data_IF_760990053413
#
_entry.id   IF_760990053413
#
_cell.length_a   1.000
_cell.length_b   1.000
_cell.length_c   1.000
_cell.angle_alpha   90.00
_cell.angle_beta   90.00
_cell.angle_gamma   90.00
#
_symmetry.space_group_name_H-M   'P 1'
#
loop_
_entity.id
_entity.type
_entity.pdbx_description
1 polymer ?
#
# COMPACT_ATOMS: atom_id res chain seq x y z
N UNK A 1 21.98 0.64 39.10
CA UNK A 1 22.63 1.81 38.60
C UNK A 1 22.65 1.22 37.27
N UNK A 2 22.01 1.93 36.48
CA UNK A 2 21.66 1.71 34.88
C UNK A 2 23.27 2.40 34.44
N UNK A 3 24.16 1.47 33.88
CA UNK A 3 25.44 2.21 32.96
C UNK A 3 24.82 3.48 32.32
N UNK A 4 25.53 4.81 32.59
CA UNK A 4 24.99 5.71 31.57
C UNK A 4 25.74 5.41 30.16
N UNK A 5 24.67 4.74 29.74
CA UNK A 5 25.21 4.42 27.66
C UNK A 5 25.13 5.88 27.13
N UNK A 6 26.65 5.50 26.73
CA UNK A 6 26.84 7.46 25.73
C UNK A 6 26.76 6.52 24.66
N UNK A 7 26.03 7.89 23.96
CA UNK A 7 25.20 7.61 22.88
C UNK A 7 26.03 8.76 21.56
N UNK A 8 26.33 7.99 20.60
CA UNK A 8 27.66 8.13 19.58
C UNK A 8 26.74 10.21 18.82
N UNK A 9 25.75 10.13 19.24
CA UNK A 9 24.97 11.18 18.50
C UNK A 9 24.49 12.13 19.51
N UNK A 10 24.78 13.44 19.41
CA UNK A 10 23.97 14.46 20.12
C UNK A 10 22.44 14.93 19.09
N UNK A 11 21.42 14.86 19.75
CA UNK A 11 20.18 15.57 19.50
C UNK A 11 19.96 16.96 18.97
N UNK A 12 19.97 17.10 17.49
CA UNK A 12 20.01 18.93 17.52
C UNK A 12 21.42 19.00 16.85
N UNK A 13 22.44 18.32 16.75
CA UNK A 13 23.63 18.68 16.57
C UNK A 13 23.80 17.99 15.11
N UNK A 14 25.01 18.95 13.99
CA UNK A 14 24.91 18.26 12.56
C UNK A 14 26.24 17.35 12.34
N UNK A 15 25.90 16.44 11.86
CA UNK A 15 26.59 15.96 11.32
C UNK A 15 26.46 15.71 9.55
N UNK A 16 28.11 15.41 9.12
CA UNK A 16 28.72 14.83 7.50
C UNK A 16 28.40 13.51 8.05
N UNK A 17 27.47 12.88 6.84
CA UNK A 17 27.62 11.32 6.57
C UNK A 17 27.75 11.16 5.31
N UNK A 18 27.89 9.76 4.81
CA UNK A 18 27.86 9.30 3.83
C UNK A 18 26.38 8.00 3.71
N UNK A 19 25.53 8.24 2.84
CA UNK A 19 24.72 7.18 3.03
C UNK A 19 25.15 5.63 2.04
N UNK A 20 25.24 4.58 3.01
CA UNK A 20 25.60 3.43 2.85
C UNK A 20 24.93 2.82 1.75
N UNK A 21 23.48 2.44 2.55
CA UNK A 21 22.27 1.74 1.79
C UNK A 21 21.07 2.54 2.34
N UNK A 22 19.74 1.78 1.92
CA UNK A 22 18.47 1.69 2.07
C UNK A 22 17.79 0.87 2.48
N UNK A 23 17.13 0.96 4.03
CA UNK A 23 16.46 0.41 5.04
C UNK A 23 15.06 -0.03 4.13
N UNK A 24 14.34 -1.22 4.50
CA UNK A 24 13.06 -1.07 4.20
C UNK A 24 12.26 -0.23 5.43
N UNK A 25 11.75 0.91 3.82
CA UNK A 25 11.19 1.84 4.79
C UNK A 25 11.40 3.03 4.36
N UNK A 26 12.35 2.89 3.30
CA UNK A 26 12.76 4.20 2.17
C UNK A 26 13.61 4.69 2.91
N UNK A 27 13.93 4.94 3.97
CA UNK A 27 15.32 5.92 4.89
C UNK A 27 17.05 5.46 4.26
N UNK A 28 17.74 5.97 3.97
CA UNK A 28 18.78 5.66 4.07
C UNK A 28 19.56 5.77 5.32
N UNK A 29 20.36 4.42 5.18
CA UNK A 29 21.21 4.66 6.12
C UNK A 29 22.48 4.93 5.86
N UNK A 30 22.74 5.70 7.36
CA UNK A 30 24.56 5.92 8.04
C UNK A 30 24.94 5.24 9.19
N UNK A 31 26.39 5.69 9.41
CA UNK A 31 26.93 4.95 10.51
C UNK A 31 27.62 6.07 10.89
N UNK A 32 27.93 6.66 12.25
CA UNK A 32 28.32 7.22 12.95
C UNK A 32 29.24 6.01 14.24
N UNK A 33 30.36 5.75 14.40
CA UNK A 33 30.91 4.90 15.26
C UNK A 33 29.96 3.73 15.44
N UNK A 34 30.13 3.14 14.19
CA UNK A 34 29.16 1.69 14.21
C UNK A 34 27.10 2.26 14.64
N UNK A 35 26.95 3.54 15.23
CA UNK A 35 25.64 4.26 15.68
C UNK A 35 24.82 4.27 14.20
N UNK A 36 23.98 3.37 13.67
CA UNK A 36 23.21 3.31 12.87
C UNK A 36 21.77 4.93 13.10
N UNK A 37 21.84 5.54 11.78
CA UNK A 37 21.39 6.65 11.43
C UNK A 37 20.35 6.62 10.40
N UNK A 38 18.95 6.57 10.04
CA UNK A 38 18.14 6.34 9.57
C UNK A 38 18.02 8.02 8.95
N UNK A 39 18.23 8.16 7.76
CA UNK A 39 18.06 9.85 6.59
C UNK A 39 17.14 9.67 5.99
N UNK A 40 15.99 10.41 6.35
CA UNK A 40 14.92 10.48 5.69
C UNK A 40 15.05 11.20 3.87
N UNK A 41 15.18 10.67 2.72
CA UNK A 41 15.09 11.03 1.89
C UNK A 41 16.64 10.84 1.04
N UNK A 42 17.94 10.46 2.22
CA UNK A 42 19.41 10.01 1.79
C UNK A 42 18.76 8.43 0.73
N UNK A 43 20.10 9.30 -0.50
CA UNK A 43 20.35 7.84 -1.45
C UNK A 43 21.75 6.93 -1.20
N UNK A 44 21.55 5.98 -1.25
CA UNK A 44 23.52 5.17 -1.46
C UNK A 44 24.33 6.07 -2.28
N UNK A 45 25.04 6.69 -1.48
CA UNK A 45 26.58 7.37 -2.18
C UNK A 45 26.12 9.33 -2.44
N UNK A 46 24.72 9.41 -1.28
CA UNK A 46 24.94 10.79 -0.91
C UNK A 46 25.67 11.26 0.09
N UNK A 47 26.85 11.93 0.04
CA UNK A 47 27.44 12.84 1.32
C UNK A 47 26.50 14.09 1.95
N UNK A 48 26.25 13.55 3.09
CA UNK A 48 24.77 14.96 3.48
C UNK A 48 25.25 15.62 4.90
N UNK A 49 25.35 16.39 5.07
CA UNK A 49 25.34 17.27 6.51
C UNK A 49 23.62 17.12 6.87
N UNK A 50 23.73 15.86 7.85
CA UNK A 50 22.40 15.81 8.68
C UNK A 50 22.19 16.58 9.78
N UNK A 51 21.13 17.06 10.27
CA UNK A 51 20.60 16.91 11.75
C UNK A 51 19.98 16.02 12.59
N UNK A 52 20.71 15.38 13.69
CA UNK A 52 19.65 14.66 14.55
C UNK A 52 18.23 15.10 14.89
N UNK A 53 17.37 13.82 14.49
CA UNK A 53 15.75 14.44 14.90
C UNK A 53 15.52 13.98 15.88
N UNK A 54 16.29 12.58 16.24
CA UNK A 54 15.61 11.59 17.23
C UNK A 54 16.90 10.83 17.53
N UNK A 55 16.46 10.20 18.42
CA UNK A 55 17.52 9.41 19.09
C UNK A 55 17.44 8.13 19.85
N UNK A 56 17.37 6.95 19.70
CA UNK A 56 17.02 5.83 20.21
C UNK A 56 18.61 5.55 20.96
N UNK A 57 18.17 3.69 21.41
CA UNK A 57 19.42 2.82 22.33
C UNK A 57 20.26 2.35 20.84
N UNK A 58 19.29 1.95 19.64
CA UNK A 58 20.05 1.41 18.80
C UNK A 58 20.04 2.02 17.91
N UNK A 59 19.22 3.30 17.41
CA UNK A 59 19.55 3.53 16.20
C UNK A 59 19.28 5.28 16.20
N UNK A 60 19.14 6.43 15.73
CA UNK A 60 19.22 7.60 15.24
C UNK A 60 18.34 7.46 14.12
N UNK A 61 17.74 8.87 14.51
CA UNK A 61 17.30 9.41 12.78
C UNK A 61 17.41 10.97 12.80
N UNK A 62 17.49 11.35 11.59
CA UNK A 62 18.34 12.46 10.84
C UNK A 62 17.53 12.83 9.68
N UNK A 63 17.53 14.45 9.30
CA UNK A 63 17.08 14.85 8.40
C UNK A 63 18.65 15.69 7.87
N UNK A 64 18.49 15.42 6.09
CA UNK A 64 19.14 16.18 5.39
C UNK A 64 18.96 17.82 5.85
N UNK A 65 20.12 18.49 6.03
CA UNK A 65 20.04 20.23 5.77
C UNK A 65 20.86 19.96 4.71
N UNK A 66 21.88 19.93 3.85
CA UNK A 66 22.25 20.06 2.66
C UNK A 66 22.82 18.81 2.03
N UNK A 67 23.15 18.23 0.87
CA UNK A 67 23.57 17.37 0.12
C UNK A 67 25.24 17.67 -0.52
N UNK A 68 26.27 17.56 -0.17
CA UNK A 68 27.64 18.09 0.01
C UNK A 68 28.16 17.75 -1.95
N UNK A 69 27.84 16.57 -1.60
CA UNK A 69 27.97 15.41 -2.73
C UNK A 69 26.94 14.90 -3.29
N UNK A 70 26.35 14.62 -4.53
CA UNK A 70 24.85 13.97 -4.91
C UNK A 70 25.21 12.75 -5.13
N UNK A 71 24.25 11.41 -4.76
CA UNK A 71 24.77 9.88 -5.46
C UNK A 71 24.53 10.10 -6.78
N UNK A 72 25.04 9.25 -7.50
CA UNK A 72 25.13 9.17 -8.97
C UNK A 72 23.04 8.30 -9.27
N UNK A 73 22.62 7.83 -8.33
CA UNK A 73 21.55 7.47 -8.56
C UNK A 73 20.73 8.54 -8.44
N UNK A 74 20.75 9.57 -8.21
CA UNK A 74 20.17 10.61 -7.80
C UNK A 74 19.50 11.45 -8.86
N UNK A 75 18.11 11.80 -8.76
CA UNK A 75 17.64 12.47 -10.11
C UNK A 75 16.79 13.42 -9.36
N UNK A 76 16.29 14.55 -9.69
CA UNK A 76 15.54 15.98 -10.05
C UNK A 76 14.15 15.11 -9.65
N UNK A 77 13.37 15.32 -8.78
CA UNK A 77 11.39 14.48 -8.57
C UNK A 77 11.01 15.48 -9.69
N UNK A 78 10.03 14.77 -10.25
CA UNK A 78 9.20 15.51 -11.16
C UNK A 78 7.93 16.54 -10.39
N UNK A 79 7.71 15.76 -9.01
CA UNK A 79 6.56 15.69 -8.46
C UNK A 79 7.34 17.12 -7.68
N UNK A 80 6.34 18.56 -7.62
CA UNK A 80 6.67 19.14 -7.08
C UNK A 80 6.03 19.70 -5.40
N UNK A 81 5.52 18.60 -5.12
CA UNK A 81 5.76 18.24 -3.45
C UNK A 81 6.19 17.22 -3.20
N UNK A 82 7.03 16.73 -3.96
CA UNK A 82 7.62 15.69 -3.59
C UNK A 82 8.59 16.09 -2.11
N UNK A 83 9.12 17.35 -2.13
CA UNK A 83 9.85 17.68 -0.56
C UNK A 83 8.41 17.63 0.07
N UNK A 84 7.40 17.74 0.69
CA UNK A 84 6.74 17.67 2.05
C UNK A 84 5.85 16.39 1.72
N UNK A 85 5.28 15.94 0.80
CA UNK A 85 4.14 15.04 0.72
C UNK A 85 4.28 13.67 1.32
N UNK A 86 4.00 12.80 1.84
CA UNK A 86 4.33 11.78 2.53
C UNK A 86 3.49 10.55 1.37
N UNK A 87 3.45 10.75 0.86
CA UNK A 87 3.19 9.94 -0.63
C UNK A 87 4.06 8.70 -1.06
N UNK A 88 5.06 10.03 -1.59
CA UNK A 88 6.32 9.74 -2.28
C UNK A 88 7.18 9.34 -1.87
N UNK A 89 8.47 8.63 -1.77
CA UNK A 89 9.68 8.43 -1.19
C UNK A 89 10.86 8.22 -1.77
N UNK A 90 10.60 8.23 -3.36
CA UNK A 90 11.69 7.63 -4.21
C UNK A 90 11.49 8.38 -5.49
N UNK A 91 10.79 9.37 -5.68
CA UNK A 91 11.17 10.21 -7.04
C UNK A 91 12.17 10.79 -7.22
N UNK A 92 13.25 10.98 -5.79
CA UNK A 92 14.27 11.50 -6.34
C UNK A 92 15.63 10.29 -6.67
N UNK A 93 15.02 9.20 -7.14
CA UNK A 93 15.90 8.04 -7.88
C UNK A 93 15.24 7.81 -9.05
N UNK A 94 16.11 7.25 -9.99
CA UNK A 94 15.47 7.06 -11.44
C UNK A 94 14.72 5.50 -11.52
N UNK A 95 13.85 4.90 -12.29
CA UNK A 95 12.75 4.04 -11.87
C UNK A 95 13.80 2.43 -11.73
N UNK A 96 14.76 2.99 -12.67
CA UNK A 96 15.28 1.16 -13.04
C UNK A 96 16.34 1.32 -11.81
N UNK A 97 16.94 2.22 -11.39
CA UNK A 97 17.12 2.05 -10.09
C UNK A 97 16.58 1.88 -8.65
N UNK A 98 15.15 2.21 -8.55
CA UNK A 98 14.33 1.77 -8.26
C UNK A 98 14.15 0.11 -7.90
N UNK A 99 13.80 -0.05 -8.67
CA UNK A 99 13.82 -2.01 -9.24
C UNK A 99 14.85 -2.52 -8.24
N UNK A 100 16.49 -2.12 -8.96
CA UNK A 100 17.22 -2.89 -8.48
C UNK A 100 17.22 -2.85 -6.88
N UNK A 101 16.95 -1.52 -5.85
CA UNK A 101 17.08 -1.35 -4.97
C UNK A 101 15.82 -1.91 -4.49
N UNK A 102 14.65 -1.95 -4.87
CA UNK A 102 13.58 -3.60 -4.52
C UNK A 102 14.05 -4.80 -4.30
N UNK A 103 15.13 -5.10 -5.10
CA UNK A 103 15.54 -6.23 -5.25
C UNK A 103 16.61 -6.55 -3.98
N UNK A 104 17.60 -5.59 -4.39
CA UNK A 104 18.60 -5.65 -3.07
C UNK A 104 18.00 -6.00 -1.62
N UNK A 105 16.76 -5.05 -1.38
CA UNK A 105 16.15 -5.15 0.02
C UNK A 105 15.72 -6.57 0.31
N UNK A 106 15.29 -6.92 -0.33
CA UNK A 106 14.50 -8.36 -0.47
C UNK A 106 15.99 -9.23 -0.47
N UNK A 107 16.89 -9.19 -0.92
CA UNK A 107 17.88 -10.35 -0.47
C UNK A 107 18.47 -10.15 0.61
N UNK A 108 18.87 -8.54 1.23
CA UNK A 108 19.33 -8.15 2.07
C UNK A 108 18.83 -8.78 3.60
N UNK A 109 16.87 -8.65 3.16
CA UNK A 109 16.06 -9.24 4.56
C UNK A 109 16.44 -10.83 4.60
N UNK A 110 17.17 -11.63 3.90
CA UNK A 110 17.38 -12.94 3.35
C UNK A 110 18.92 -13.21 3.65
N UNK A 111 19.63 -12.54 4.11
CA UNK A 111 20.88 -12.59 4.80
C UNK A 111 21.51 -12.11 5.72
N UNK A 112 20.43 -12.21 7.03
CA UNK A 112 20.77 -11.81 8.20
C UNK A 112 21.25 -13.21 8.90
N UNK A 113 22.07 -13.12 10.07
CA UNK A 113 23.11 -13.87 10.78
C UNK A 113 22.02 -15.33 10.88
N UNK A 114 22.34 -16.79 11.06
CA UNK A 114 21.50 -17.75 10.64
C UNK A 114 20.30 -18.56 9.59
N UNK A 115 21.06 -17.56 8.06
CA UNK A 115 20.49 -17.17 7.27
C UNK A 115 19.55 -18.41 6.25
N UNK A 116 18.51 -17.60 5.47
CA UNK A 116 17.66 -18.58 5.05
C UNK A 116 18.99 -19.37 3.54
N UNK A 117 20.33 -18.84 3.73
CA UNK A 117 21.10 -19.56 2.65
C UNK A 117 20.93 -18.78 1.47
N UNK A 118 21.76 -19.25 0.53
CA UNK A 118 21.67 -18.04 -0.70
C UNK A 118 20.10 -18.62 -1.82
N UNK A 119 19.20 -17.92 -1.51
CA UNK A 119 18.04 -18.04 -1.91
C UNK A 119 18.10 -17.24 -3.28
N UNK A 120 18.01 -17.57 -4.46
CA UNK A 120 17.87 -16.44 -5.72
C UNK A 120 16.60 -15.51 -5.40
N UNK A 121 17.16 -14.76 -5.73
CA UNK A 121 15.84 -13.51 -5.73
C UNK A 121 15.67 -12.92 -7.23
N UNK A 122 14.68 -13.34 -7.82
CA UNK A 122 14.96 -12.47 -9.14
C UNK A 122 14.51 -10.89 -9.41
N UNK A 123 14.59 -10.70 -10.74
CA UNK A 123 14.63 -9.29 -10.74
C UNK A 123 12.90 -8.36 -10.15
N UNK A 124 13.17 -7.62 -10.01
CA UNK A 124 11.99 -7.05 -9.32
C UNK A 124 10.86 -6.34 -10.50
N UNK A 125 9.42 -7.06 -11.14
CA UNK A 125 8.63 -6.98 -12.16
C UNK A 125 8.28 -5.68 -11.64
N UNK A 126 8.82 -4.61 -13.25
CA UNK A 126 8.36 -3.85 -13.35
C UNK A 126 6.58 -3.24 -14.04
N UNK A 127 6.69 -1.99 -13.07
CA UNK A 127 5.72 -1.19 -13.48
C UNK A 127 5.60 -0.44 -14.97
N UNK A 128 4.91 -1.08 -16.12
CA UNK A 128 5.34 -0.33 -17.25
C UNK A 128 4.83 1.06 -17.14
N UNK A 129 4.04 1.53 -16.78
CA UNK A 129 3.64 3.04 -16.29
C UNK A 129 3.96 3.78 -14.63
N UNK A 130 5.08 3.85 -14.05
CA UNK A 130 5.32 4.13 -13.25
C UNK A 130 4.88 5.73 -12.30
N UNK A 131 3.87 5.81 -12.98
CA UNK A 131 2.60 7.02 -13.08
C UNK A 131 1.74 6.85 -13.26
N UNK A 132 0.27 7.27 -13.12
CA UNK A 132 -0.76 7.20 -13.29
C UNK A 132 -1.65 5.75 -13.02
N UNK A 133 -0.74 5.08 -11.96
CA UNK A 133 -1.18 3.49 -12.00
C UNK A 133 -2.62 3.30 -10.66
N UNK A 134 -2.40 4.60 -9.96
CA UNK A 134 -2.93 4.45 -9.04
C UNK A 134 -4.49 4.79 -9.49
N UNK A 135 -5.24 3.87 -9.32
CA UNK A 135 -6.77 3.73 -9.42
C UNK A 135 -7.57 4.47 -7.99
N UNK A 136 -7.30 4.64 -7.30
CA UNK A 136 -7.52 5.16 -5.72
C UNK A 136 -6.63 6.08 -5.14
N UNK A 137 -7.21 7.70 -4.94
CA UNK A 137 -6.45 8.31 -4.27
C UNK A 137 -7.38 8.78 -3.20
N UNK A 138 -7.05 9.05 -1.55
CA UNK A 138 -7.49 9.71 -0.77
C UNK A 138 -7.03 10.76 -0.36
N UNK A 139 -7.72 11.73 -0.26
CA UNK A 139 -7.54 13.55 0.05
C UNK A 139 -8.26 13.87 1.05
N UNK A 140 -6.81 14.13 1.66
CA UNK A 140 -7.97 14.66 3.43
C UNK A 140 -8.28 16.36 2.95
N UNK A 141 -9.64 16.56 3.38
CA UNK A 141 -9.92 18.15 3.75
C UNK A 141 -9.55 18.42 5.17
N UNK A 142 -8.96 19.88 5.36
CA UNK A 142 -8.68 20.04 6.60
C UNK A 142 -8.95 21.79 6.59
N UNK A 143 -9.17 22.23 7.86
CA UNK A 143 -9.76 23.61 8.26
C UNK A 143 -8.09 24.15 8.42
N UNK A 144 -7.31 23.44 8.35
CA UNK A 144 -5.89 24.01 8.55
C UNK A 144 -4.79 23.58 7.70
N UNK A 145 -4.22 24.21 6.65
CA UNK A 145 -3.48 24.22 5.90
C UNK A 145 -1.68 24.15 6.39
N UNK A 146 -0.99 23.10 5.96
CA UNK A 146 0.50 22.92 6.48
C UNK A 146 0.92 24.33 5.20
N UNK A 147 2.10 25.08 5.71
CA UNK A 147 2.79 25.60 5.02
C UNK A 147 3.74 25.37 4.87
N UNK A 148 4.20 25.88 3.53
CA UNK A 148 5.79 25.26 2.89
C UNK A 148 6.67 26.57 3.78
N UNK A 149 8.11 26.51 4.12
CA UNK A 149 9.18 27.73 4.23
C UNK A 149 8.81 28.94 3.57
N UNK A 150 8.84 28.81 2.20
CA UNK A 150 8.42 29.92 1.57
C UNK A 150 6.57 30.25 1.67
N UNK A 151 5.74 29.38 2.07
CA UNK A 151 4.81 30.08 2.48
C UNK A 151 4.44 30.68 3.91
N UNK A 152 5.87 30.44 4.68
CA UNK A 152 5.71 31.40 5.91
C UNK A 152 6.28 32.39 5.81
N UNK A 153 6.91 32.72 4.73
CA UNK A 153 7.42 34.63 4.28
C UNK A 153 5.88 35.26 3.97
N UNK A 154 4.96 34.86 3.37
CA UNK A 154 3.90 35.69 2.87
C UNK A 154 2.57 35.61 3.90
N UNK A 155 3.17 37.29 4.30
CA UNK A 155 1.95 37.06 5.42
C UNK A 155 0.30 37.11 5.01
N UNK A 156 -0.24 37.25 3.95
CA UNK A 156 -1.53 37.41 3.67
C UNK A 156 -1.88 35.90 3.32
N UNK A 157 -0.32 34.87 3.57
CA UNK A 157 -1.43 33.56 3.16
C UNK A 157 -2.69 32.31 3.83
N UNK A 158 -3.64 32.53 3.33
CA UNK A 158 -4.67 31.86 4.17
C UNK A 158 -4.26 30.54 4.44
N UNK A 159 -4.67 30.07 5.66
CA UNK A 159 -4.51 29.02 6.12
C UNK A 159 -5.94 28.08 6.23
N UNK A 160 -6.94 28.24 6.27
CA UNK A 160 -8.08 28.21 6.36
C UNK A 160 -8.62 26.76 5.84
N UNK A 161 -8.35 26.76 4.25
CA UNK A 161 -8.59 25.24 4.04
C UNK A 161 -7.60 24.85 3.26
N UNK A 162 -7.11 23.10 3.17
CA UNK A 162 -6.70 22.32 2.54
C UNK A 162 -7.16 21.08 1.63
N UNK A 163 -7.00 20.82 0.65
CA UNK A 163 -7.80 20.10 0.40
C UNK A 163 -6.19 19.17 -0.35
N UNK A 164 -6.28 17.91 0.67
CA UNK A 164 -4.53 17.21 -0.16
C UNK A 164 -4.26 15.91 0.83
N UNK A 165 -2.69 15.89 0.79
CA UNK A 165 -2.12 14.39 1.61
C UNK A 165 -1.52 15.29 2.98
N UNK A 166 -1.11 14.04 3.84
CA UNK A 166 -0.50 14.52 4.90
C UNK A 166 1.35 14.93 5.04
N UNK A 167 1.14 15.50 5.51
CA UNK A 167 2.92 15.92 5.79
C UNK A 167 3.46 14.68 6.71
N UNK A 168 4.69 13.87 6.40
CA UNK A 168 5.14 12.69 7.43
C UNK A 168 5.30 13.46 8.82
N UNK A 169 4.89 13.33 10.11
CA UNK A 169 5.31 13.80 11.18
C UNK A 169 3.82 14.62 11.70
N UNK A 170 3.21 14.92 10.87
CA UNK A 170 1.80 16.46 11.12
C UNK A 170 0.82 15.28 10.93
N UNK A 171 -0.07 15.92 12.11
CA UNK A 171 -1.31 14.96 12.14
C UNK A 171 -2.79 16.10 11.95
N UNK A 172 -2.37 17.08 11.98
CA UNK A 172 -3.29 18.14 12.00
C UNK A 172 -3.33 19.28 10.72
N UNK A 173 -2.74 18.98 10.28
CA UNK A 173 -2.27 20.06 9.40
C UNK A 173 -1.75 19.41 7.62
N UNK A 174 -2.58 19.88 7.13
CA UNK A 174 -2.66 18.81 4.88
C UNK A 174 -1.82 19.87 4.34
N UNK A 175 -0.82 19.51 3.44
CA UNK A 175 -0.48 19.80 2.41
C UNK A 175 -1.23 19.92 1.47
N UNK A 176 -1.95 21.24 0.65
CA UNK A 176 -2.82 21.24 0.19
C UNK A 176 -2.24 20.86 -1.35
N UNK A 177 -2.82 19.99 -2.36
CA UNK A 177 -2.18 19.67 -3.67
C UNK A 177 -3.52 19.67 -4.64
N UNK A 178 -2.62 20.17 -5.77
CA UNK A 178 -3.78 20.24 -6.94
C UNK A 178 -3.52 19.50 -7.96
N UNK A 179 -2.48 18.65 -7.88
CA UNK A 179 -2.04 17.61 -8.78
C UNK A 179 -1.04 16.51 -8.02
N UNK A 180 -1.43 15.17 -8.61
CA UNK A 180 -0.41 13.79 -8.09
C UNK A 180 -0.34 12.74 -9.16
N UNK A 181 1.10 12.93 -9.13
CA UNK A 181 1.55 11.84 -10.60
C UNK A 181 1.30 10.38 -10.43
N UNK A 182 0.07 10.22 -9.16
CA UNK A 182 0.32 8.90 -9.13
C UNK A 182 -1.49 8.63 -9.76
N UNK A 183 -2.31 9.56 -9.57
CA UNK A 183 -3.63 9.53 -10.52
C UNK A 183 -3.43 9.84 -12.07
N UNK A 184 -4.65 9.75 -13.02
CA UNK A 184 -4.19 10.49 -14.13
C UNK A 184 -5.03 11.50 -14.25
N UNK A 185 -3.99 12.40 -15.01
CA UNK A 185 -4.94 14.23 -15.57
C UNK A 185 -6.63 14.38 -15.60
N UNK A 186 -7.19 13.23 -15.76
CA UNK A 186 -8.73 13.54 -15.73
C UNK A 186 -9.06 13.51 -14.00
N UNK A 187 -8.61 12.54 -13.14
CA UNK A 187 -9.11 13.09 -11.43
C UNK A 187 -7.74 14.45 -11.10
N UNK A 188 -7.30 14.50 -11.87
CA UNK A 188 -6.44 15.59 -11.07
C UNK A 188 -7.17 16.93 -11.68
N UNK A 189 -7.91 16.65 -12.59
CA UNK A 189 -8.64 18.38 -13.13
C UNK A 189 -9.83 17.69 -12.30
N UNK A 190 -10.44 16.89 -11.58
CA UNK A 190 -11.97 16.79 -10.68
C UNK A 190 -11.12 17.40 -9.50
N UNK A 191 -10.34 16.80 -9.21
CA UNK A 191 -9.50 17.14 -8.09
C UNK A 191 -9.64 18.76 -7.80
N UNK A 192 -9.06 19.68 -8.49
CA UNK A 192 -8.93 20.88 -8.79
C UNK A 192 -10.16 21.50 -8.59
N UNK A 193 -11.12 20.55 -9.59
CA UNK A 193 -12.06 21.38 -9.67
C UNK A 193 -13.20 21.35 -8.26
N UNK A 194 -13.12 19.80 -7.87
CA UNK A 194 -14.15 19.86 -6.15
C UNK A 194 -13.40 21.01 -5.61
N UNK A 195 -11.79 21.15 -5.37
CA UNK A 195 -11.44 22.04 -4.51
C UNK A 195 -11.88 23.56 -4.80
N UNK A 196 -11.84 23.94 -6.11
CA UNK A 196 -12.52 25.40 -6.02
C UNK A 196 -14.23 25.40 -5.77
N UNK A 197 -15.04 24.29 -6.37
CA UNK A 197 -16.41 24.46 -6.12
C UNK A 197 -16.54 24.50 -4.40
N UNK A 198 -16.18 23.87 -3.62
CA UNK A 198 -16.63 23.43 -2.15
C UNK A 198 -16.02 24.78 -1.67
N UNK A 199 -14.77 25.51 -1.76
CA UNK A 199 -14.43 26.42 -1.42
C UNK A 199 -15.70 28.17 -1.71
N UNK A 200 -15.98 28.16 -2.95
CA UNK A 200 -16.84 28.70 -3.59
C UNK A 200 -18.12 28.77 -2.89
N UNK A 201 -18.51 27.49 -2.64
CA UNK A 201 -19.72 27.33 -1.89
C UNK A 201 -19.67 27.18 -0.82
N UNK A 202 -18.67 27.21 0.02
CA UNK A 202 -18.65 27.79 1.94
C UNK A 202 -18.79 26.64 2.47
N UNK A 203 -18.48 25.15 1.66
CA UNK A 203 -18.87 23.95 2.19
C UNK A 203 -17.54 23.55 3.58
N UNK A 204 -17.55 23.67 4.40
CA UNK A 204 -16.52 23.85 6.24
C UNK A 204 -15.92 22.49 5.71
N UNK A 205 -14.65 22.68 5.47
CA UNK A 205 -13.66 21.93 5.94
C UNK A 205 -13.82 20.76 7.47
N UNK A 206 -13.52 19.53 7.34
CA UNK A 206 -13.50 19.02 8.77
C UNK A 206 -12.62 19.14 9.91
N UNK A 207 -12.41 19.98 10.93
CA UNK A 207 -11.54 20.20 11.60
C UNK A 207 -10.70 18.98 12.56
N UNK A 208 -9.73 18.36 12.43
CA UNK A 208 -9.50 17.02 13.24
C UNK A 208 -9.55 17.39 14.50
N UNK A 209 -9.37 18.68 15.18
CA UNK A 209 -8.87 18.59 16.31
C UNK A 209 -10.45 19.14 17.39
N UNK A 210 -10.93 20.03 16.49
CA UNK A 210 -12.00 21.02 17.24
C UNK A 210 -13.05 19.56 16.60
N UNK A 211 -13.08 18.59 15.95
CA UNK A 211 -14.17 17.43 15.46
C UNK A 211 -15.43 18.55 14.96
N UNK A 212 -15.55 19.57 14.55
CA UNK A 212 -16.04 20.33 13.51
C UNK A 212 -16.11 20.10 12.09
N UNK A 213 -17.40 20.91 11.60
CA UNK A 213 -17.18 21.13 10.12
C UNK A 213 -17.71 19.81 9.34
N UNK A 214 -17.64 20.21 8.06
CA UNK A 214 -18.59 18.51 6.82
C UNK A 214 -17.67 17.45 6.33
N UNK A 215 -16.51 18.57 5.48
CA UNK A 215 -15.80 17.81 4.78
C UNK A 215 -14.52 16.77 5.01
N UNK A 216 -14.87 15.83 4.89
CA UNK A 216 -13.23 14.97 5.93
C UNK A 216 -12.52 14.48 4.30
N UNK A 217 -13.03 13.84 3.53
CA UNK A 217 -12.21 13.23 2.63
C UNK A 217 -12.53 13.56 1.22
N UNK A 218 -11.85 13.61 0.56
CA UNK A 218 -12.14 13.37 -1.29
C UNK A 218 -11.73 11.91 -1.66
N UNK A 219 -12.77 10.92 -1.55
CA UNK A 219 -11.79 9.79 -2.85
C UNK A 219 -12.16 9.81 -4.28
N UNK A 220 -11.47 9.49 -5.04
CA UNK A 220 -10.96 9.38 -6.35
C UNK A 220 -10.79 8.13 -6.44
N UNK A 221 -11.90 7.15 -6.82
CA UNK A 221 -11.09 5.62 -7.96
C UNK A 221 -11.89 6.09 -8.97
N UNK A 222 -10.41 5.46 -10.03
CA UNK A 222 -10.86 4.89 -11.20
C UNK A 222 -10.79 3.97 -11.84
N UNK A 223 -11.50 3.25 -12.78
CA UNK A 223 -11.04 1.92 -13.32
C UNK A 223 -10.05 2.13 -14.61
N UNK A 224 -9.26 1.71 -14.18
CA UNK A 224 -8.35 1.11 -15.62
C UNK A 224 -8.56 0.32 -16.52
N UNK A 225 -9.57 0.26 -16.61
CA UNK A 225 -9.92 -0.80 -17.91
C UNK A 225 -10.99 -0.29 -18.58
N UNK A 226 -11.90 0.42 -18.36
CA UNK A 226 -13.08 1.73 -18.48
C UNK A 226 -12.77 2.75 -18.74
N UNK A 227 -12.13 3.35 -17.76
CA UNK A 227 -12.20 4.82 -17.74
C UNK A 227 -13.31 5.42 -16.75
N UNK A 228 -14.13 4.83 -15.63
CA UNK A 228 -15.11 4.95 -15.20
C UNK A 228 -14.42 6.04 -13.95
N UNK A 229 -14.92 6.86 -13.51
CA UNK A 229 -14.23 7.33 -12.15
C UNK A 229 -15.34 7.60 -11.29
N UNK A 230 -14.96 7.23 -10.04
CA UNK A 230 -16.35 7.20 -8.64
C UNK A 230 -15.68 8.45 -7.83
N UNK A 231 -16.06 9.72 -7.48
CA UNK A 231 -16.42 10.46 -6.87
C UNK A 231 -16.69 10.43 -5.16
N UNK A 232 -15.52 10.22 -4.43
CA UNK A 232 -16.69 9.39 -2.98
C UNK A 232 -16.23 11.02 -2.33
N UNK A 233 -17.18 11.46 -1.72
CA UNK A 233 -17.16 12.60 -0.64
C UNK A 233 -17.50 12.33 0.83
N UNK A 234 -16.61 11.82 1.52
CA UNK A 234 -16.68 11.68 3.01
C UNK A 234 -17.01 12.63 4.03
N UNK A 235 -18.26 12.41 4.55
CA UNK A 235 -18.55 13.54 5.70
C UNK A 235 -19.04 13.21 6.78
N UNK A 236 -18.77 13.99 7.96
CA UNK A 236 -19.01 13.88 8.95
C UNK A 236 -20.51 13.24 9.61
N UNK A 237 -21.55 14.32 8.66
CA UNK A 237 -22.87 13.92 8.71
C UNK A 237 -23.65 13.52 7.15
N UNK A 238 -24.51 12.87 7.19
CA UNK A 238 -25.15 13.32 5.63
C UNK A 238 -25.40 14.33 5.29
N UNK A 239 -24.99 14.79 3.64
CA UNK A 239 -24.68 15.90 3.45
C UNK A 239 -25.24 15.45 1.71
N UNK A 240 -26.48 15.19 1.94
CA UNK A 240 -26.89 15.02 0.10
C UNK A 240 -27.20 16.11 -0.68
N UNK A 241 -28.46 16.62 0.80
CA UNK A 241 -28.88 17.81 0.00
C UNK A 241 -27.57 19.52 -0.29
N UNK A 242 -26.40 18.93 0.25
CA UNK A 242 -25.70 20.00 0.11
C UNK A 242 -24.81 19.93 -1.14
N UNK A 243 -24.64 18.09 -1.03
CA UNK A 243 -23.70 17.83 -2.41
C UNK A 243 -24.20 17.57 -3.59
N UNK A 244 -25.63 17.23 -3.69
CA UNK A 244 -26.30 17.18 -4.54
C UNK A 244 -26.18 18.10 -6.21
N UNK A 245 -25.96 19.19 -5.92
CA UNK A 245 -25.94 20.23 -6.84
C UNK A 245 -24.16 19.99 -7.19
N UNK A 246 -23.57 19.38 -6.04
CA UNK A 246 -21.99 19.47 -6.99
C UNK A 246 -21.69 18.00 -7.73
N UNK A 247 -22.72 16.97 -7.33
CA UNK A 247 -22.77 15.32 -7.74
C UNK A 247 -23.38 15.99 -9.05
N UNK A 248 -23.75 16.98 -9.36
CA UNK A 248 -24.82 17.05 -11.12
C UNK A 248 -24.28 17.72 -11.62
N UNK A 249 -23.28 19.04 -11.16
CA UNK A 249 -22.60 19.45 -12.01
C UNK A 249 -20.95 18.27 -12.32
N UNK A 250 -20.34 17.84 -11.68
CA UNK A 250 -19.86 16.50 -12.30
C UNK A 250 -20.16 15.64 -12.78
N UNK A 251 -21.42 15.28 -13.16
CA UNK A 251 -22.09 14.61 -14.19
C UNK A 251 -22.06 14.88 -15.55
N UNK A 252 -22.19 16.66 -15.15
CA UNK A 252 -22.37 17.53 -16.63
C UNK A 252 -20.99 17.90 -17.35
N UNK A 253 -20.03 17.98 -16.59
CA UNK A 253 -19.09 18.60 -16.95
C UNK A 253 -17.79 17.31 -17.28
N UNK A 254 -17.85 15.96 -16.70
CA UNK A 254 -17.02 15.03 -17.15
C UNK A 254 -17.78 13.94 -16.97
N UNK A 255 -17.28 13.32 -18.13
CA UNK A 255 -18.38 12.27 -18.71
C UNK A 255 -17.84 11.03 -18.37
N UNK A 256 -16.70 10.66 -17.89
CA UNK A 256 -16.04 9.66 -16.92
C UNK A 256 -16.74 9.71 -15.62
N UNK A 257 -17.23 10.48 -15.29
CA UNK A 257 -17.65 10.74 -14.03
C UNK A 257 -18.74 9.59 -13.53
N UNK A 258 -18.86 8.23 -13.38
CA UNK A 258 -19.98 7.28 -13.56
C UNK A 258 -20.56 7.29 -12.46
N UNK A 259 -19.98 7.79 -11.12
CA UNK A 259 -20.69 7.51 -10.03
C UNK A 259 -20.07 8.47 -8.85
N UNK A 260 -20.95 9.69 -8.45
CA UNK A 260 -20.97 10.18 -7.07
C UNK A 260 -21.52 9.86 -5.82
N UNK A 261 -21.07 9.77 -4.96
CA UNK A 261 -21.36 8.71 -3.68
C UNK A 261 -21.08 10.21 -2.45
N UNK A 262 -22.13 10.05 -1.24
CA UNK A 262 -21.50 10.56 -0.24
C UNK A 262 -20.84 9.81 0.97
N UNK A 263 -20.01 9.39 1.69
CA UNK A 263 -19.92 8.42 2.82
C UNK A 263 -20.53 9.44 4.02
N UNK A 264 -20.95 8.44 4.73
CA UNK A 264 -20.85 9.32 6.48
C UNK A 264 -19.94 8.84 6.84
N UNK A 265 -18.83 9.35 7.64
CA UNK A 265 -18.30 9.11 8.84
C UNK A 265 -18.04 9.59 10.10
N UNK A 266 -19.32 9.27 11.09
CA UNK A 266 -19.70 10.46 12.14
C UNK A 266 -18.29 9.79 13.24
N UNK A 267 -17.90 9.14 13.10
CA UNK A 267 -16.38 8.70 14.29
C UNK A 267 -15.14 9.54 13.93
N UNK A 268 -14.39 9.69 15.14
CA UNK A 268 -13.40 10.77 15.27
C UNK A 268 -12.33 9.91 14.60
N UNK A 269 -12.24 8.52 14.16
CA UNK A 269 -11.63 8.47 13.48
C UNK A 269 -11.15 8.97 11.98
N UNK A 270 -9.62 9.02 11.49
CA UNK A 270 -9.05 9.50 10.25
C UNK A 270 -9.51 8.28 9.36
N UNK A 271 -10.50 7.58 8.71
CA UNK A 271 -10.48 7.00 7.67
C UNK A 271 -11.79 7.45 6.87
N UNK A 272 -11.46 7.24 5.51
CA UNK A 272 -11.93 7.41 4.20
C UNK A 272 -13.44 6.26 4.03
N UNK A 273 -13.41 5.62 4.92
CA UNK A 273 -14.51 4.42 5.56
C UNK A 273 -15.44 5.11 5.89
N UNK A 274 -17.04 4.61 5.67
CA UNK A 274 -17.96 5.11 6.80
C UNK A 274 -19.05 4.23 7.14
N UNK A 275 -19.86 4.30 7.55
CA UNK A 275 -21.26 3.51 8.41
C UNK A 275 -22.20 3.43 7.36
N UNK A 276 -22.70 5.02 6.27
CA UNK A 276 -23.30 4.82 5.44
C UNK A 276 -22.90 5.68 4.66
N UNK A 277 -23.42 4.82 2.99
CA UNK A 277 -23.14 5.42 1.76
C UNK A 277 -24.40 5.43 0.98
N UNK A 278 -24.24 6.96 0.29
CA UNK A 278 -25.72 7.67 -0.49
C UNK A 278 -25.24 8.08 -1.68
N UNK A 279 -25.69 7.09 -2.68
CA UNK A 279 -25.55 7.31 -3.97
C UNK A 279 -26.33 8.75 -4.04
N UNK A 280 -25.71 9.77 -5.12
CA UNK A 280 -25.82 11.19 -5.30
C UNK A 280 -26.55 11.11 -6.55
N UNK A 281 -25.62 10.42 -7.54
CA UNK A 281 -25.39 10.74 -9.04
C UNK A 281 -24.87 8.90 -10.11
N UNK A 282 -25.53 8.70 -10.69
CA UNK A 282 -25.07 7.88 -11.72
C UNK A 282 -25.24 6.37 -10.71
N UNK A 283 -23.93 5.37 -10.87
CA UNK A 283 -24.11 4.05 -10.39
C UNK A 283 -23.52 4.20 -9.20
N UNK A 284 -24.29 3.01 -8.13
CA UNK A 284 -23.50 2.84 -7.09
C UNK A 284 -22.47 1.78 -6.88
N UNK A 285 -21.78 1.55 -8.22
CA UNK A 285 -20.27 0.98 -7.87
C UNK A 285 -19.62 1.25 -9.60
N UNK A 286 -18.60 1.32 -9.43
CA UNK A 286 -17.92 1.48 -10.90
C UNK A 286 -17.25 -0.37 -11.26
N UNK A 287 -16.93 -0.06 -12.57
CA UNK A 287 -16.40 -1.82 -12.75
C UNK A 287 -14.71 -1.58 -12.78
N UNK A 288 -13.74 -2.79 -12.83
CA UNK A 288 -12.99 -2.52 -13.09
C UNK A 288 -12.20 -3.90 -13.33
N UNK A 289 -11.29 -4.52 -14.03
CA UNK A 289 -10.43 -5.81 -14.31
C UNK A 289 -9.26 -6.06 -13.50
N UNK A 290 -9.42 -7.24 -13.65
CA UNK A 290 -7.76 -8.00 -12.72
C UNK A 290 -7.67 -9.33 -14.11
N UNK A 291 -6.94 -8.98 -14.95
CA UNK A 291 -6.54 -10.28 -15.98
C UNK A 291 -8.02 -10.37 -16.01
N UNK A 292 -8.52 -11.95 -16.53
CA UNK A 292 -10.24 -12.01 -17.11
C UNK A 292 -11.25 -11.95 -16.24
N UNK A 293 -11.00 -11.36 -14.91
CA UNK A 293 -12.14 -11.27 -14.07
C UNK A 293 -12.50 -9.58 -13.92
N UNK A 294 -13.33 -9.28 -13.85
CA UNK A 294 -14.20 -8.67 -13.55
C UNK A 294 -14.80 -7.99 -12.59
N UNK A 295 -14.68 -6.84 -11.26
CA UNK A 295 -15.08 -6.42 -10.40
C UNK A 295 -15.75 -5.04 -9.85
N UNK A 296 -17.29 -5.37 -9.09
CA UNK A 296 -17.59 -4.31 -8.99
C UNK A 296 -17.20 -3.74 -7.90
N UNK A 297 -17.02 -2.14 -7.57
CA UNK A 297 -16.37 -1.46 -6.83
C UNK A 297 -17.04 -0.29 -5.86
N UNK A 298 -17.77 -0.49 -4.54
CA UNK A 298 -18.28 0.10 -4.11
C UNK A 298 -17.19 1.48 -3.51
N UNK A 299 -17.78 2.14 -2.99
CA UNK A 299 -16.74 3.35 -2.37
C UNK A 299 -16.37 2.96 -1.04
N UNK A 300 -16.58 2.26 -0.47
CA UNK A 300 -16.17 1.49 0.74
C UNK A 300 -15.20 0.46 0.48
N UNK A 301 -15.38 -0.38 -0.47
CA UNK A 301 -15.04 -1.52 -0.05
C UNK A 301 -13.01 -1.62 -0.99
N UNK A 302 -12.70 -2.39 -0.65
CA UNK A 302 -10.96 -2.51 -0.84
C UNK A 302 -10.67 -3.31 -2.43
N UNK A 303 -9.85 -2.89 -2.80
CA UNK A 303 -9.76 -3.16 -4.16
C UNK A 303 -8.07 -3.12 -4.60
N UNK A 304 -7.55 -3.46 -5.03
CA UNK A 304 -5.93 -3.41 -5.24
C UNK A 304 -5.62 -1.98 -6.28
N UNK A 305 -4.78 -1.11 -5.52
CA UNK A 305 -4.96 0.48 -6.12
C UNK A 305 -3.89 0.62 -7.17
N UNK A 306 -3.54 -0.59 -7.85
CA UNK A 306 -2.51 -1.00 -8.77
C UNK A 306 -3.20 -2.21 -10.05
N UNK A 307 -3.92 -2.66 -10.90
CA UNK A 307 -4.96 -3.06 -10.99
C UNK A 307 -3.50 -3.99 -12.15
N UNK A 308 -3.11 -2.98 -12.76
CA UNK A 308 -2.13 -3.63 -13.69
C UNK A 308 -0.72 -4.98 -13.09
N UNK A 309 -0.43 -4.28 -12.15
CA UNK A 309 0.65 -4.96 -11.09
C UNK A 309 -0.40 -6.12 -10.67
N UNK A 310 -1.29 -5.83 -9.93
CA UNK A 310 -2.24 -6.60 -9.42
C UNK A 310 -1.83 -8.04 -10.46
N UNK A 311 -2.77 -8.19 -11.37
CA UNK A 311 -2.49 -9.23 -12.71
C UNK A 311 -1.11 -9.44 -12.35
N UNK A 312 0.26 -9.05 -12.54
CA UNK A 312 1.33 -9.56 -12.82
C UNK A 312 1.81 -10.05 -11.10
N UNK A 313 1.35 -9.83 -10.08
CA UNK A 313 1.52 -10.20 -8.88
C UNK A 313 0.92 -11.65 -9.11
N UNK A 314 -0.42 -11.50 -8.87
CA UNK A 314 -1.56 -12.66 -9.66
C UNK A 314 -0.82 -14.01 -10.32
N UNK A 315 -0.27 -13.47 -11.67
CA UNK A 315 0.27 -14.41 -12.99
C UNK A 315 1.57 -14.98 -11.90
N UNK A 316 2.20 -14.38 -11.35
CA UNK A 316 3.55 -14.79 -10.84
C UNK A 316 3.27 -15.64 -9.67
N UNK A 317 2.25 -15.79 -8.65
CA UNK A 317 1.53 -16.57 -7.75
C UNK A 317 1.17 -17.49 -8.14
N UNK A 318 0.49 -17.41 -9.58
CA UNK A 318 0.09 -18.79 -10.07
C UNK A 318 1.01 -19.44 -10.75
N UNK A 319 1.80 -18.90 -11.72
CA UNK A 319 3.16 -19.56 -12.06
C UNK A 319 4.19 -20.46 -11.07
N UNK A 320 4.32 -19.59 -10.10
CA UNK A 320 4.92 -20.27 -9.09
C UNK A 320 4.23 -21.40 -8.01
N UNK A 321 2.42 -21.48 -7.93
CA UNK A 321 1.45 -22.18 -7.95
C UNK A 321 1.80 -23.59 -8.69
N UNK A 322 2.25 -23.69 -9.98
CA UNK A 322 2.43 -24.70 -11.24
C UNK A 322 1.31 -25.37 -10.94
N UNK A 323 0.09 -25.21 -11.28
CA UNK A 323 -0.76 -25.85 -11.15
C UNK A 323 -0.85 -26.91 -12.50
N UNK A 324 -1.56 -28.07 -12.62
CA UNK A 324 -2.04 -29.05 -13.71
C UNK A 324 -3.61 -29.31 -14.18
N UNK A 325 -4.39 -29.02 -12.75
CA UNK A 325 -5.86 -29.10 -13.04
C UNK A 325 -5.95 -30.32 -12.06
N UNK A 326 -4.78 -31.33 -11.11
CA UNK A 326 -5.15 -32.15 -10.39
C UNK A 326 -5.10 -32.11 -8.74
N UNK A 327 -4.66 -30.52 -8.56
CA UNK A 327 -4.25 -30.49 -7.06
C UNK A 327 -5.68 -29.68 -5.99
N UNK A 328 -5.60 -29.67 -5.10
CA UNK A 328 -5.99 -29.33 -4.10
C UNK A 328 -5.43 -28.44 -3.65
N UNK A 329 -5.79 -27.26 -3.55
CA UNK A 329 -5.25 -25.60 -3.28
C UNK A 329 -5.76 -24.84 -1.88
N UNK A 330 -5.11 -24.76 -0.88
CA UNK A 330 -5.05 -24.07 -0.12
C UNK A 330 -5.28 -22.43 -0.26
N UNK A 331 -6.42 -21.66 -0.44
CA UNK A 331 -5.79 -19.52 0.17
C UNK A 331 -5.98 -19.28 1.26
N UNK A 332 -5.27 -19.04 1.82
CA UNK A 332 -5.23 -18.02 3.33
C UNK A 332 -5.31 -17.00 3.16
N UNK A 333 -6.16 -16.26 4.16
CA UNK A 333 -6.31 -14.68 3.60
C UNK A 333 -6.77 -14.16 2.52
N UNK A 334 -8.00 -15.12 1.94
CA UNK A 334 -7.72 -14.57 0.80
C UNK A 334 -8.65 -13.42 -0.21
N UNK A 335 -9.40 -12.81 1.42
CA UNK A 335 -10.24 -11.72 0.81
C UNK A 335 -11.81 -11.52 0.71
N UNK A 336 -11.70 -11.19 -0.57
CA UNK A 336 -12.47 -11.54 -1.92
C UNK A 336 -12.97 -12.10 -3.01
N UNK A 337 -11.79 -13.15 -2.80
CA UNK A 337 -11.21 -13.64 -3.43
C UNK A 337 -10.53 -14.21 -5.00
N UNK A 338 -10.03 -12.58 -4.81
CA UNK A 338 -9.21 -12.08 -6.43
C UNK A 338 -7.93 -12.90 -6.46
N UNK A 339 -7.28 -13.78 -6.25
CA UNK A 339 -6.57 -14.92 -6.19
C UNK A 339 -7.12 -16.02 -5.98
N UNK A 340 -7.65 -16.66 -5.44
CA UNK A 340 -8.94 -17.66 -5.37
C UNK A 340 -9.36 -17.53 -6.55
N UNK A 341 -10.02 -16.87 -7.74
CA UNK A 341 -10.52 -16.86 -8.77
C UNK A 341 -9.31 -17.58 -10.02
N UNK A 342 -8.20 -16.77 -10.07
CA UNK A 342 -6.84 -17.14 -10.70
C UNK A 342 -6.78 -18.65 -10.74
N UNK A 343 -6.34 -18.97 -9.39
CA UNK A 343 -6.20 -20.53 -8.84
C UNK A 343 -7.22 -21.27 -9.23
N UNK A 344 -8.82 -21.09 -9.36
CA UNK A 344 -9.73 -21.78 -9.55
C UNK A 344 -9.66 -22.40 -10.74
N UNK A 345 -9.25 -21.93 -11.88
CA UNK A 345 -9.32 -21.94 -13.28
C UNK A 345 -8.33 -23.05 -13.65
N UNK A 346 -7.53 -23.32 -12.65
CA UNK A 346 -6.37 -24.34 -13.21
C UNK A 346 -5.98 -25.42 -11.78
N UNK A 347 -6.78 -25.63 -10.81
CA UNK A 347 -7.53 -26.47 -9.63
C UNK A 347 -7.86 -27.47 -9.92
N UNK A 348 -7.80 -28.52 -9.55
CA UNK A 348 -9.02 -29.39 -9.21
C UNK A 348 -10.14 -28.89 -8.05
N UNK A 349 -9.69 -28.31 -7.41
CA UNK A 349 -10.38 -27.93 -5.98
C UNK A 349 -9.62 -26.64 -5.17
N UNK A 350 -10.40 -25.43 -4.70
CA UNK A 350 -9.90 -24.35 -4.53
C UNK A 350 -10.45 -24.99 -2.92
N UNK A 351 -9.99 -23.96 -1.84
CA UNK A 351 -10.51 -23.62 -0.11
C UNK A 351 -9.96 -22.23 -0.31
N UNK A 352 -10.79 -21.46 0.10
CA UNK A 352 -10.35 -20.07 0.28
C UNK A 352 -10.79 -20.07 1.81
N UNK A 353 -9.79 -19.23 2.55
CA UNK A 353 -9.96 -19.06 3.83
C UNK A 353 -9.71 -17.10 3.85
N UNK A 354 -10.86 -16.71 4.85
CA UNK A 354 -10.80 -15.47 5.09
C UNK A 354 -11.52 -15.17 6.22
N UNK A 355 -11.21 -14.26 7.30
CA UNK A 355 -11.60 -13.86 9.25
C UNK A 355 -13.11 -13.01 8.98
N UNK A 356 -13.06 -12.43 8.01
CA UNK A 356 -14.41 -11.33 7.41
C UNK A 356 -15.47 -12.04 6.50
N UNK A 357 -16.43 -12.32 6.99
CA UNK A 357 -17.39 -12.79 7.03
C UNK A 357 -18.32 -12.17 5.38
N UNK A 358 -18.04 -10.60 5.24
CA UNK A 358 -18.65 -9.86 4.11
C UNK A 358 -17.49 -9.99 2.80
N UNK A 359 -16.44 -10.20 3.41
CA UNK A 359 -15.17 -10.36 2.11
C UNK A 359 -15.48 -12.11 1.45
N UNK A 360 -15.98 -13.09 2.70
CA UNK A 360 -16.37 -14.36 1.93
C UNK A 360 -17.79 -14.13 0.74
N UNK A 361 -18.55 -13.41 1.47
CA UNK A 361 -19.90 -12.90 0.63
C UNK A 361 -19.50 -12.43 -0.63
N UNK A 362 -18.53 -11.48 -0.57
CA UNK A 362 -17.90 -10.99 -1.96
C UNK A 362 -17.45 -11.93 -2.89
N UNK A 363 -16.79 -13.01 -2.20
CA UNK A 363 -16.04 -13.86 -2.82
C UNK A 363 -16.52 -14.69 -3.36
N UNK A 364 -17.63 -15.39 -2.75
CA UNK A 364 -19.02 -16.50 -3.24
C UNK A 364 -19.84 -15.23 -4.89
N UNK A 365 -20.17 -14.27 -4.68
CA UNK A 365 -20.58 -13.55 -5.83
C UNK A 365 -19.48 -13.28 -6.95
N UNK A 366 -18.41 -13.14 -6.37
CA UNK A 366 -17.33 -13.16 -7.60
C UNK A 366 -17.31 -14.62 -8.28
N UNK A 367 -17.22 -15.68 -7.52
CA UNK A 367 -16.95 -16.93 -8.02
C UNK A 367 -18.15 -16.93 -9.00
N UNK A 368 -19.74 -16.96 -8.22
CA UNK A 368 -20.65 -17.09 -8.97
C UNK A 368 -20.97 -16.75 -10.32
N UNK A 369 -20.71 -15.58 -10.55
CA UNK A 369 -20.23 -14.81 -11.86
C UNK A 369 -19.72 -15.05 -12.79
N UNK A 370 -18.40 -16.48 -12.89
CA UNK A 370 -17.59 -17.01 -13.62
C UNK A 370 -18.01 -18.08 -13.68
N UNK A 371 -18.96 -18.30 -13.01
CA UNK A 371 -19.07 -20.32 -13.32
C UNK A 371 -18.18 -21.03 -12.09
N UNK A 372 -17.73 -20.40 -11.38
CA UNK A 372 -16.54 -20.85 -10.56
C UNK A 372 -17.17 -21.67 -9.26
N UNK A 373 -17.31 -23.11 -9.54
CA UNK A 373 -18.10 -24.03 -8.44
C UNK A 373 -17.18 -24.68 -7.44
N UNK A 374 -15.99 -25.29 -7.68
CA UNK A 374 -14.85 -26.06 -7.62
C UNK A 374 -14.30 -24.98 -6.41
N UNK A 375 -14.60 -23.95 -5.78
CA UNK A 375 -14.63 -23.24 -4.86
C UNK A 375 -15.26 -23.91 -3.54
N UNK A 376 -14.52 -24.16 -2.44
CA UNK A 376 -15.01 -24.00 -1.03
C UNK A 376 -14.49 -22.90 0.41
N UNK A 377 -15.77 -21.82 0.58
CA UNK A 377 -15.12 -21.25 1.46
C UNK A 377 -15.78 -21.08 2.81
N UNK A 378 -14.63 -20.77 3.58
CA UNK A 378 -14.25 -20.61 4.86
C UNK A 378 -14.00 -19.29 5.85
N UNK A 379 -15.05 -18.82 6.53
CA UNK A 379 -15.24 -18.00 7.26
C UNK A 379 -14.74 -18.01 8.65
N UNK A 380 -14.17 -17.12 9.33
CA UNK A 380 -13.40 -17.61 10.60
C UNK A 380 -11.81 -17.21 10.64
N UNK A 381 -11.04 -17.80 11.78
CA UNK A 381 -10.31 -17.79 11.96
C UNK A 381 -9.07 -19.18 11.46
N UNK A 382 -8.11 -18.95 10.51
CA UNK A 382 -7.52 -19.84 9.35
C UNK A 382 -6.88 -21.19 10.89
N UNK A 383 -6.60 -20.73 11.70
CA UNK A 383 -6.37 -21.66 12.80
C UNK A 383 -6.86 -22.73 13.22
N UNK A 384 -8.32 -22.35 13.06
CA UNK A 384 -9.63 -23.31 13.17
C UNK A 384 -10.06 -24.55 12.08
N UNK A 385 -10.09 -23.80 11.11
CA UNK A 385 -10.22 -24.60 9.90
C UNK A 385 -9.25 -25.65 9.21
N UNK A 386 -7.94 -25.13 9.42
CA UNK A 386 -6.73 -25.72 8.82
C UNK A 386 -6.43 -27.13 9.60
N UNK A 387 -7.08 -26.89 11.15
CA UNK A 387 -6.74 -28.62 11.96
C UNK A 387 -7.98 -29.35 11.93
N UNK A 388 -9.61 -28.62 11.85
CA UNK A 388 -10.57 -29.59 11.17
C UNK A 388 -10.41 -30.32 9.73
N UNK A 389 -10.24 -29.71 8.63
CA UNK A 389 -10.39 -30.16 7.62
C UNK A 389 -9.73 -31.76 7.25
N UNK A 390 -10.11 -32.39 7.17
CA UNK A 390 -9.15 -33.93 6.45
C UNK A 390 -8.55 -33.77 5.12
N UNK A 391 -9.51 -33.19 4.26
CA UNK A 391 -8.66 -32.91 2.82
C UNK A 391 -7.27 -32.02 3.09
N UNK A 392 -6.13 -32.49 2.64
CA UNK A 392 -4.69 -31.66 2.93
C UNK A 392 -4.70 -31.41 1.56
N UNK A 393 -3.66 -30.11 1.37
CA UNK A 393 -3.22 -29.20 0.04
C UNK A 393 -1.82 -29.82 -0.31
N UNK A 394 -2.47 -29.92 -1.77
CA UNK A 394 -1.31 -30.18 -3.03
C UNK A 394 -0.42 -29.15 -2.40
N UNK A 395 -0.42 -27.95 -2.97
CA UNK A 395 -0.54 -26.68 -2.73
C UNK A 395 -0.93 -25.60 -1.94
N UNK A 396 -0.25 -24.54 -0.97
CA UNK A 396 -0.63 -23.50 -0.21
C UNK A 396 -0.67 -22.13 -0.91
N UNK A 397 -0.93 -21.09 -1.21
CA UNK A 397 -1.05 -19.96 -1.72
C UNK A 397 -1.67 -19.52 -0.12
N UNK A 398 -0.98 -18.44 0.27
CA UNK A 398 -0.83 -17.32 1.40
C UNK A 398 -0.54 -16.28 1.35
N UNK A 399 -1.65 -14.79 1.41
CA UNK A 399 -1.20 -13.20 1.39
C UNK A 399 -1.33 -12.63 2.41
N UNK A 400 -1.08 -13.03 3.75
CA UNK A 400 -0.87 -12.68 4.82
C UNK A 400 -1.06 -10.77 5.61
N UNK A 401 -1.38 -10.56 6.68
CA UNK A 401 -1.12 -9.00 6.63
C UNK A 401 -0.01 -9.02 6.77
N UNK A 402 0.42 -7.13 6.82
CA UNK A 402 1.59 -6.96 7.31
C UNK A 402 2.64 -7.42 8.13
N UNK A 403 2.05 -7.83 9.56
CA UNK A 403 3.09 -8.60 10.73
C UNK A 403 3.44 -10.07 9.98
N UNK A 404 3.07 -10.72 8.93
CA UNK A 404 3.22 -11.95 8.26
C UNK A 404 2.19 -12.60 9.10
N UNK A 405 2.38 -14.33 8.83
CA UNK A 405 1.51 -15.20 9.18
C UNK A 405 1.42 -15.27 11.20
N UNK A 406 0.50 -15.78 11.51
CA UNK A 406 0.76 -15.88 12.93
C UNK A 406 1.16 -17.29 13.53
N UNK A 407 2.47 -17.08 14.54
CA UNK A 407 3.66 -18.53 14.32
C UNK A 407 2.82 -19.92 14.48
N UNK A 408 1.69 -19.46 14.97
CA UNK A 408 0.68 -21.22 15.26
C UNK A 408 -0.38 -21.69 13.52
N UNK A 409 -0.04 -20.46 12.64
CA UNK A 409 -0.15 -20.55 11.41
C UNK A 409 1.23 -21.66 10.44
N UNK A 410 2.16 -21.06 11.06
CA UNK A 410 3.46 -21.40 10.63
C UNK A 410 3.66 -22.88 11.15
N UNK A 411 3.63 -23.45 11.97
CA UNK A 411 3.58 -24.30 13.09
C UNK A 411 2.58 -24.98 12.37
N UNK A 412 1.42 -25.03 11.79
CA UNK A 412 0.47 -26.02 11.02
C UNK A 412 1.03 -26.39 9.75
N UNK A 413 1.65 -25.33 9.35
CA UNK A 413 2.40 -25.43 7.82
C UNK A 413 3.36 -26.70 7.77
N UNK A 414 4.38 -26.58 9.30
CA UNK A 414 5.30 -27.63 9.14
C UNK A 414 5.02 -28.83 9.22
N UNK A 415 3.25 -28.63 9.84
CA UNK A 415 2.67 -30.53 10.48
C UNK A 415 1.98 -30.99 8.89
N UNK A 416 0.91 -30.01 8.34
CA UNK A 416 0.73 -30.44 7.01
C UNK A 416 1.18 -31.10 5.86
N UNK A 417 2.64 -30.21 5.86
CA UNK A 417 3.45 -29.85 4.81
C UNK A 417 3.12 -30.29 3.43
N UNK A 418 1.97 -29.38 2.69
CA UNK A 418 1.95 -29.08 1.27
C UNK A 418 3.20 -29.08 0.50
N UNK A 419 3.15 -30.02 -0.54
CA UNK A 419 4.13 -30.08 -1.16
C UNK A 419 5.05 -28.84 -1.81
N UNK A 420 4.23 -27.83 -1.81
CA UNK A 420 4.49 -26.44 -2.20
C UNK A 420 3.85 -25.22 -1.42
N UNK A 421 4.62 -24.10 -0.96
CA UNK A 421 3.93 -23.06 -1.22
C UNK A 421 4.24 -21.89 -1.38
N UNK A 422 3.45 -21.21 -1.93
CA UNK A 422 3.32 -20.07 -2.72
C UNK A 422 3.10 -18.39 -1.60
N UNK A 423 3.86 -18.48 -1.42
CA UNK A 423 4.10 -16.83 -0.20
C UNK A 423 3.76 -15.39 -0.68
N UNK A 424 3.15 -14.78 -0.88
CA UNK A 424 2.81 -13.27 -1.63
C UNK A 424 3.05 -12.54 0.04
N UNK A 425 3.53 -11.28 0.10
CA UNK A 425 4.00 -10.47 1.16
C UNK A 425 4.47 -9.18 0.67
N UNK A 426 3.43 -8.40 1.58
CA UNK A 426 3.77 -6.76 1.36
C UNK A 426 5.04 -6.23 2.38
N UNK A 427 5.54 -7.33 2.90
CA UNK A 427 6.73 -6.76 3.83
C UNK A 427 7.83 -8.00 3.60
N UNK A 428 8.83 -7.83 3.25
CA UNK A 428 10.69 -8.64 3.68
C UNK A 428 10.68 -8.76 4.58
N UNK A 429 10.60 -7.87 5.38
CA UNK A 429 11.15 -8.47 7.00
C UNK A 429 10.09 -9.86 7.63
N UNK A 430 9.03 -9.32 7.54
CA UNK A 430 8.21 -10.76 8.03
C UNK A 430 8.37 -12.03 7.37
N UNK A 431 8.56 -11.73 6.23
CA UNK A 431 8.07 -13.09 5.03
C UNK A 431 9.42 -13.20 4.99
N UNK A 432 10.92 -13.15 5.79
CA UNK A 432 12.02 -13.58 5.76
C UNK A 432 11.84 -14.30 7.46
N UNK A 433 11.23 -13.70 8.39
CA UNK A 433 11.25 -14.37 9.63
C UNK A 433 10.44 -15.35 9.43
N UNK A 434 9.17 -15.91 8.55
CA UNK A 434 7.98 -16.75 8.56
C UNK A 434 8.80 -17.74 7.78
N UNK A 435 9.76 -17.08 6.55
CA UNK A 435 10.48 -18.64 5.86
C UNK A 435 11.62 -18.96 6.73
N UNK A 436 12.05 -18.79 7.21
CA UNK A 436 13.59 -18.98 8.88
C UNK A 436 12.82 -20.53 9.19
N UNK A 437 11.70 -19.81 10.00
CA UNK A 437 10.88 -21.05 10.48
C UNK A 437 10.17 -22.17 9.65
N UNK A 438 9.66 -21.79 8.33
CA UNK A 438 9.29 -22.82 7.48
C UNK A 438 10.55 -23.76 7.09
N UNK A 439 11.94 -23.13 6.99
CA UNK A 439 13.19 -23.92 6.34
C UNK A 439 13.20 -25.24 7.14
N UNK A 440 12.84 -25.80 8.18
CA UNK A 440 12.84 -26.86 9.11
C UNK A 440 11.98 -28.09 8.06
N UNK A 441 11.29 -27.72 7.37
CA UNK A 441 10.56 -28.65 6.40
C UNK A 441 10.65 -28.36 5.06
N UNK A 442 10.93 -26.76 4.90
CA UNK A 442 10.86 -26.26 2.85
C UNK A 442 12.06 -25.98 2.78
N UNK A 443 12.57 -26.45 1.49
CA UNK A 443 13.52 -25.17 0.68
C UNK A 443 12.61 -23.85 0.11
N UNK A 444 13.47 -22.91 0.62
CA UNK A 444 12.94 -21.30 -0.19
C UNK A 444 13.41 -21.23 -1.52
N UNK A 445 12.90 -21.97 -2.47
CA UNK A 445 13.60 -22.06 -3.89
C UNK A 445 13.70 -20.69 -4.47
N UNK A 446 12.81 -19.63 -4.53
CA UNK A 446 12.97 -18.48 -5.11
C UNK A 446 12.21 -17.48 -4.66
N UNK A 447 12.49 -16.10 -4.75
CA UNK A 447 11.71 -14.78 -4.50
C UNK A 447 11.52 -14.51 -5.34
N UNK A 448 10.56 -13.36 -5.82
CA UNK A 448 10.41 -12.49 -7.14
C UNK A 448 9.69 -11.07 -6.41
N UNK A 449 10.63 -9.96 -6.50
CA UNK A 449 9.30 -8.74 -5.77
C UNK A 449 8.79 -8.40 -6.87
N UNK A 450 7.61 -7.55 -6.98
CA UNK A 450 6.77 -6.94 -7.79
C UNK A 450 6.68 -5.45 -7.29
N UNK A 451 6.85 -5.00 -8.36
CA UNK A 451 6.34 -2.96 -7.73
C UNK A 451 5.11 -2.91 -7.92
N UNK A 452 4.17 -2.89 -7.05
CA UNK A 452 2.62 -2.73 -6.82
C UNK A 452 3.32 -1.21 -6.95
N UNK A 453 3.87 -0.53 -5.95
CA UNK A 453 4.27 1.02 -5.64
C UNK A 453 5.38 1.73 -6.04
N UNK A 454 5.42 2.19 -7.64
CA UNK A 454 6.28 3.03 -8.14
C UNK A 454 6.48 3.89 -7.64
N UNK A 455 7.93 4.58 -7.08
CA UNK A 455 7.98 5.82 -6.21
C UNK A 455 7.91 5.63 -5.04
N UNK A 456 8.01 4.62 -4.43
CA UNK A 456 7.36 4.22 -3.31
C UNK A 456 8.60 2.88 -2.41
N UNK A 457 8.76 3.10 -1.12
CA UNK A 457 9.64 2.00 -0.80
C UNK A 457 8.81 0.34 -0.67
N UNK A 458 7.38 0.60 -0.94
CA UNK A 458 6.54 -0.50 -0.66
C UNK A 458 7.13 -1.82 -1.66
N UNK A 459 7.29 -3.00 -1.32
CA UNK A 459 7.59 -4.16 -1.78
C UNK A 459 6.74 -4.81 -1.92
N UNK A 460 6.02 -5.66 -2.73
CA UNK A 460 5.18 -6.91 -2.45
C UNK A 460 6.24 -7.90 -3.17
N UNK A 461 6.33 -9.11 -2.12
CA UNK A 461 7.12 -10.25 -2.90
C UNK A 461 6.14 -11.37 -3.14
N UNK A 462 6.67 -12.28 -4.42
CA UNK A 462 6.03 -13.72 -4.19
C UNK A 462 7.30 -14.73 -3.97
N UNK A 463 7.27 -15.63 -2.32
CA UNK A 463 8.28 -16.95 -2.18
C UNK A 463 7.35 -17.86 -2.59
N UNK A 464 8.81 -18.64 -3.74
CA UNK A 464 8.06 -20.19 -3.89
C UNK A 464 9.11 -20.89 -2.59
N UNK A 465 8.08 -21.96 -2.15
CA UNK A 465 9.00 -23.30 -1.33
C UNK A 465 8.24 -24.63 -1.90
N UNK A 466 9.47 -25.29 -1.89
CA UNK A 466 9.13 -26.90 -1.73
C UNK A 466 9.51 -27.44 -0.62
N UNK A 467 8.23 -28.68 0.04
CA UNK A 467 9.33 -29.40 1.14
C UNK A 467 10.40 -30.15 0.61
N UNK A 468 10.94 -30.54 1.76
CA UNK A 468 12.24 -30.94 1.31
C UNK A 468 12.30 -32.71 1.42
N UNK A 469 12.73 -33.29 0.18
CA UNK A 469 13.00 -34.75 0.33
C UNK A 469 12.78 -34.95 1.99
N UNK A 470 11.73 -36.03 2.27
CA UNK A 470 11.57 -36.52 3.41
C UNK A 470 13.17 -37.97 3.75
#
# INVERSE_FOLDING_TARGET
>A
MSENFVYPVKKGHDYTVTIESLAFGGKGVARVDDYVLFVRRGLPGDVCRVRITKRKRSFGEARILSIEQPSPLRIQPPCAYFEWCGGCTWQNMSYSNQLLQKKTIVEQSFKRPDDLGDVPVLDTLACETPYGYRNKMEFSFADRKWLTPEDLDNPDISKAFALGLHVPGTFDKILHIEHCLLQSDTANTILKFISRYVQDAGLPAYGIRSHEGLLRFLVLRQSRASGEIMVNLVTSRDARKELTPLARELRERFGEVSSVVNTVNSRKAQIAQGEEEFLLAGKSVISDTIGPFRFDISANSFFQTNTAQAEKLYNTALEFAALSGRETVWDLYCGTGTITLFLARRAKKVYGFEIVESAIKDARNNAARYDIDNVQWFAGDVREHMTALEERPDVLVTDPPRAGMHPDVVETLLRIRPRRIVYVSCNPTTLARDLKILQQAYTVVKARPVDMFPQTYHIETVALLEVKPG
#
